data_IF_387028416473
#
_entry.id   IF_387028416473
#
_cell.length_a   1.000
_cell.length_b   1.000
_cell.length_c   1.000
_cell.angle_alpha   90.00
_cell.angle_beta   90.00
_cell.angle_gamma   90.00
#
_symmetry.space_group_name_H-M   'P 1'
#
loop_
_entity.id
_entity.type
_entity.pdbx_description
1 polymer ?
#
# COMPACT_ATOMS: atom_id res chain seq x y z
N UNK A 1 -13.92 7.62 6.48
CA UNK A 1 -14.30 9.19 6.44
C UNK A 1 -12.88 9.66 6.27
N UNK A 2 -12.45 10.49 5.71
CA UNK A 2 -10.99 10.59 5.26
C UNK A 2 -10.45 11.87 6.45
N UNK A 3 -9.75 11.35 7.31
CA UNK A 3 -9.27 12.18 8.11
C UNK A 3 -7.66 12.57 7.21
N UNK A 4 -7.84 14.12 6.90
CA UNK A 4 -7.36 14.87 6.46
C UNK A 4 -6.72 15.63 7.28
N UNK A 5 -4.88 14.94 7.14
CA UNK A 5 -4.50 15.85 8.37
C UNK A 5 -3.77 17.39 8.70
N UNK A 6 -4.56 18.07 8.96
CA UNK A 6 -4.45 19.53 9.19
C UNK A 6 -3.66 20.06 8.46
N UNK A 7 -3.40 19.76 6.87
CA UNK A 7 -2.33 20.57 6.15
C UNK A 7 -2.65 20.99 5.13
N UNK A 8 -4.30 20.51 4.39
CA UNK A 8 -4.27 20.80 2.82
C UNK A 8 -3.93 19.45 2.05
N UNK A 9 -2.28 18.98 2.68
CA UNK A 9 -1.92 17.63 2.15
C UNK A 9 -2.33 16.26 2.45
N UNK A 10 -2.22 15.20 1.37
CA UNK A 10 -3.31 14.25 1.63
C UNK A 10 -1.91 12.84 2.71
N UNK A 11 -1.98 13.01 3.76
CA UNK A 11 -1.21 12.13 4.72
C UNK A 11 -1.39 11.09 4.20
N UNK A 12 -3.28 10.92 4.79
CA UNK A 12 -3.17 9.08 4.50
C UNK A 12 -4.78 9.08 4.48
N UNK A 13 -4.79 8.68 3.90
CA UNK A 13 -6.67 8.15 2.98
C UNK A 13 -7.24 6.84 3.14
N UNK A 14 -7.87 6.57 4.12
CA UNK A 14 -8.43 4.83 3.99
C UNK A 14 -9.74 5.39 3.30
N UNK A 15 -10.06 4.05 2.55
CA UNK A 15 -11.32 4.01 2.08
C UNK A 15 -12.04 2.50 2.64
N UNK A 16 -13.75 2.88 2.62
CA UNK A 16 -14.02 2.19 2.89
C UNK A 16 -15.18 1.95 2.26
N UNK A 17 -15.38 1.60 0.93
CA UNK A 17 -16.27 1.47 0.06
C UNK A 17 -17.80 0.40 0.37
N UNK A 18 -17.79 -0.90 0.97
CA UNK A 18 -18.42 -1.24 1.21
C UNK A 18 -19.27 -0.73 2.50
N UNK A 19 -18.75 0.14 3.43
CA UNK A 19 -18.86 0.13 4.48
C UNK A 19 -19.15 -0.38 6.02
N UNK A 20 -18.84 -1.23 6.16
CA UNK A 20 -18.67 -2.39 6.83
C UNK A 20 -17.83 -2.29 8.10
N UNK A 21 -17.06 -1.05 8.27
CA UNK A 21 -16.05 -0.74 9.06
C UNK A 21 -15.19 -0.88 9.19
N UNK A 22 -14.24 -2.17 8.17
CA UNK A 22 -12.94 -1.93 8.15
C UNK A 22 -12.38 -1.13 6.75
N UNK A 23 -11.01 -1.73 5.95
CA UNK A 23 -10.63 -0.46 5.63
C UNK A 23 -10.02 -1.37 4.47
N UNK A 24 -11.27 -1.34 2.98
CA UNK A 24 -10.31 -1.70 2.02
C UNK A 24 -9.26 -1.54 1.59
N UNK A 25 -8.93 -0.12 1.39
CA UNK A 25 -7.76 0.51 0.76
C UNK A 25 -7.31 1.84 1.76
N UNK A 26 -5.86 1.61 2.04
CA UNK A 26 -5.22 3.20 2.75
C UNK A 26 -4.17 3.26 2.04
N UNK A 27 -4.28 4.44 1.73
CA UNK A 27 -2.74 5.39 0.73
C UNK A 27 -2.20 6.07 1.68
N UNK A 28 -1.18 6.35 2.12
CA UNK A 28 -0.24 7.01 2.29
C UNK A 28 0.42 8.15 1.81
N UNK A 29 0.63 9.40 1.80
CA UNK A 29 1.77 10.29 1.05
C UNK A 29 3.07 10.62 3.06
N UNK A 30 3.39 10.11 3.00
CA UNK A 30 4.61 10.29 4.45
C UNK A 30 5.48 11.48 4.09
N UNK A 31 5.79 11.88 3.02
CA UNK A 31 6.92 12.80 3.05
C UNK A 31 6.31 14.35 2.21
N UNK A 32 4.93 14.19 2.48
CA UNK A 32 3.55 15.43 2.12
C UNK A 32 4.51 16.01 0.73
N UNK A 33 4.76 15.29 -0.49
CA UNK A 33 5.03 16.12 -1.36
C UNK A 33 3.47 15.92 -2.74
N UNK A 34 2.84 15.34 -2.10
CA UNK A 34 1.14 15.32 -2.93
C UNK A 34 1.20 13.87 -3.94
N UNK A 35 2.64 12.97 -3.69
CA UNK A 35 2.53 11.88 -4.15
C UNK A 35 1.98 10.54 -3.28
N UNK A 36 1.59 9.54 -3.80
CA UNK A 36 1.35 8.25 -2.49
C UNK A 36 2.44 6.74 -2.49
N UNK A 37 3.37 7.34 -1.19
CA UNK A 37 4.66 6.45 -1.27
C UNK A 37 3.87 5.05 -0.25
N UNK A 38 2.97 4.19 0.33
CA UNK A 38 2.29 3.78 0.32
C UNK A 38 0.96 3.31 0.33
N UNK A 39 0.42 2.32 -0.16
CA UNK A 39 -0.83 1.59 -0.83
C UNK A 39 -0.99 0.40 -0.17
N UNK A 40 -1.88 0.07 0.86
CA UNK A 40 -2.16 -0.81 1.62
C UNK A 40 -3.93 -1.35 1.44
N UNK A 41 -4.03 -2.36 0.83
CA UNK A 41 -5.33 -3.06 0.26
C UNK A 41 -5.56 -4.52 1.24
N UNK A 42 -6.66 -4.27 1.72
CA UNK A 42 -7.50 -5.71 2.34
C UNK A 42 -8.87 -6.00 1.12
N UNK A 43 -8.27 -7.59 -0.21
CA UNK A 43 -9.36 -7.98 -0.73
C UNK A 43 -9.70 -8.26 -0.33
N UNK A 44 -9.99 -9.09 0.53
CA UNK A 44 -11.19 -9.81 1.50
C UNK A 44 -11.97 -9.40 2.29
N UNK A 45 -12.13 -8.38 2.06
CA UNK A 45 -12.50 -7.53 3.71
C UNK A 45 -12.65 -8.05 4.78
N UNK A 46 -10.86 -8.75 5.40
CA UNK A 46 -11.42 -9.10 6.90
C UNK A 46 -10.64 -8.30 7.96
N UNK A 47 -10.48 -6.64 7.41
CA UNK A 47 -9.89 -6.13 8.64
C UNK A 47 -8.33 -6.16 8.64
N UNK A 48 -7.75 -7.17 7.92
CA UNK A 48 -6.06 -7.45 7.57
C UNK A 48 -6.15 -6.28 6.06
N UNK A 49 -4.83 -6.18 6.35
CA UNK A 49 -4.20 -5.63 5.12
C UNK A 49 -3.65 -7.02 3.82
N UNK A 50 -3.61 -7.42 2.93
CA UNK A 50 -3.38 -8.63 2.29
C UNK A 50 -1.89 -7.69 1.27
N UNK A 51 -2.24 -7.01 1.00
CA UNK A 51 -1.51 -6.09 0.35
C UNK A 51 -0.77 -4.89 0.53
N UNK A 52 0.44 -4.67 0.78
CA UNK A 52 1.33 -3.59 0.73
C UNK A 52 2.26 -3.00 -0.61
N UNK A 53 1.98 -2.18 -0.81
CA UNK A 53 2.89 -1.26 -2.18
C UNK A 53 3.48 0.21 -1.49
N UNK A 54 4.57 -0.03 -2.08
CA UNK A 54 5.48 0.91 -1.60
C UNK A 54 6.00 1.68 -2.74
N UNK A 55 5.95 2.63 -3.24
CA UNK A 55 6.85 3.74 -3.48
C UNK A 55 7.91 4.69 -2.85
N UNK A 56 9.25 4.08 -2.99
CA UNK A 56 10.23 4.80 -2.30
C UNK A 56 11.14 6.18 -2.81
N UNK A 57 10.83 6.31 -4.36
CA UNK A 57 11.33 7.09 -4.60
C UNK A 57 10.27 8.30 -5.49
N UNK A 58 9.29 8.36 -4.88
CA UNK A 58 7.93 9.26 -5.47
C UNK A 58 7.76 9.30 -6.60
N UNK A 59 8.36 8.43 -7.80
CA UNK A 59 8.12 8.41 -9.03
C UNK A 59 7.02 8.22 -9.57
N UNK A 60 6.15 7.62 -8.91
CA UNK A 60 4.54 7.15 -9.76
C UNK A 60 4.70 5.82 -9.85
N UNK A 61 5.84 4.90 -9.65
CA UNK A 61 6.21 3.72 -10.16
C UNK A 61 6.56 2.93 -8.73
N UNK A 62 5.86 1.84 -8.09
CA UNK A 62 6.13 1.20 -7.31
C UNK A 62 7.40 0.46 -6.98
N UNK A 63 8.20 0.53 -6.38
CA UNK A 63 9.45 -0.31 -5.79
C UNK A 63 9.36 -1.51 -5.41
N UNK A 64 8.29 -1.62 -4.49
CA UNK A 64 8.17 -3.11 -3.33
C UNK A 64 6.53 -3.00 -3.55
N UNK A 65 6.51 -4.56 -3.60
CA UNK A 65 5.21 -4.85 -3.11
C UNK A 65 5.03 -6.07 -2.54
N UNK A 66 4.28 -5.86 -1.28
CA UNK A 66 4.11 -7.17 -0.15
C UNK A 66 2.90 -7.68 0.30
N UNK A 67 2.78 -9.36 -0.15
CA UNK A 67 1.70 -9.74 -0.09
C UNK A 67 1.54 -10.39 1.58
N UNK A 68 0.36 -10.56 2.13
CA UNK A 68 0.42 -11.02 3.43
C UNK A 68 -1.00 -12.04 3.15
N UNK A 69 -1.09 -13.21 2.85
CA UNK A 69 -1.73 -14.43 2.28
C UNK A 69 -2.60 -14.70 3.41
N UNK A 70 -1.84 -15.46 4.75
CA UNK A 70 -2.42 -15.53 5.68
C UNK A 70 -2.86 -14.48 6.81
N UNK A 71 -2.98 -13.40 6.92
CA UNK A 71 -3.60 -11.89 7.56
C UNK A 71 -3.00 -12.35 8.89
N UNK A 72 -1.59 -12.88 9.18
CA UNK A 72 -0.86 -13.03 10.34
C UNK A 72 -0.40 -11.54 10.74
N UNK A 73 -0.22 -10.75 9.71
CA UNK A 73 0.41 -9.07 10.03
C UNK A 73 1.83 -9.24 9.84
N UNK A 74 2.61 -10.21 9.27
CA UNK A 74 4.08 -10.44 8.38
C UNK A 74 3.61 -11.02 6.84
N UNK A 75 4.68 -10.34 5.91
CA UNK A 75 4.14 -10.32 4.34
C UNK A 75 4.70 -11.74 4.59
N UNK A 76 4.27 -12.64 3.55
CA UNK A 76 4.58 -13.77 3.19
C UNK A 76 5.50 -14.01 1.67
N UNK A 77 5.53 -12.63 1.46
CA UNK A 77 6.26 -12.61 -0.17
C UNK A 77 5.93 -11.33 -0.54
N UNK A 78 7.26 -10.75 -0.94
CA UNK A 78 7.69 -9.58 -0.98
C UNK A 78 8.51 -9.76 -3.52
N UNK A 79 7.75 -9.07 -4.01
CA UNK A 79 8.00 -8.61 -5.28
C UNK A 79 8.80 -6.72 -5.40
N UNK A 80 9.86 -6.49 -5.48
CA UNK A 80 10.44 -5.60 -5.83
C UNK A 80 10.34 -5.08 -7.70
N UNK A 81 10.85 -4.07 -7.68
CA UNK A 81 11.26 -3.41 -9.29
C UNK A 81 12.15 -2.81 -9.15
N UNK A 82 13.69 -3.12 -9.34
CA UNK A 82 14.92 -2.88 -9.46
C UNK A 82 15.01 -2.22 -10.73
N UNK A 83 14.41 -1.64 -11.55
CA UNK A 83 15.01 -0.82 -12.22
C UNK A 83 13.66 0.45 -12.85
N UNK A 84 13.02 0.29 -11.98
CA UNK A 84 11.44 1.11 -11.71
C UNK A 84 11.28 1.57 -13.09
N UNK A 85 10.56 0.44 -13.93
CA UNK A 85 10.13 0.15 -15.08
C UNK A 85 8.37 -0.01 -15.34
N UNK A 86 7.96 -0.66 -14.42
CA UNK A 86 6.73 -1.11 -14.04
C UNK A 86 6.54 -1.99 -13.99
N UNK A 87 7.30 -3.20 -14.10
CA UNK A 87 7.65 -4.47 -14.62
C UNK A 87 8.09 -4.99 -13.19
N UNK A 88 6.85 -5.76 -12.35
CA UNK A 88 8.21 -5.88 -11.46
C UNK A 88 9.33 -7.38 -11.81
N UNK A 89 10.11 -7.08 -11.31
CA UNK A 89 11.41 -8.96 -11.20
C UNK A 89 10.65 -10.01 -10.94
N UNK A 90 10.90 -11.15 -11.48
CA UNK A 90 10.46 -12.49 -11.51
C UNK A 90 10.96 -12.84 -10.13
N UNK A 91 12.19 -12.40 -9.43
CA UNK A 91 12.75 -12.79 -8.26
C UNK A 91 11.45 -12.85 -7.00
N UNK A 92 10.78 -13.09 -7.32
CA UNK A 92 9.66 -13.13 -6.13
C UNK A 92 10.42 -13.94 -5.03
N UNK A 93 10.61 -12.86 -3.81
CA UNK A 93 11.46 -13.51 -2.11
C UNK A 93 10.32 -14.30 -1.30
N UNK A 94 10.03 -15.47 -0.93
CA UNK A 94 9.21 -16.51 -0.47
C UNK A 94 10.39 -16.12 0.72
N UNK A 95 9.48 -15.46 2.26
CA UNK A 95 10.20 -15.69 3.40
C UNK A 95 9.46 -16.72 3.75
#
# INVERSE_FOLDING_TARGET
MTENNTNEELDAVFLDSDNDGDSDAIYLDADNDGLVDTIGYDSDNDGAIDTVVYDSDGDGVSDTVAYDTDGDGDADSYAFDSDNDGDFDDDDTYI
#
